data_IF_150446800322
#
_entry.id   IF_150446800322
#
_cell.length_a   1.000
_cell.length_b   1.000
_cell.length_c   1.000
_cell.angle_alpha   90.00
_cell.angle_beta   90.00
_cell.angle_gamma   90.00
#
_symmetry.space_group_name_H-M   'P 1'
#
loop_
_entity.id
_entity.type
_entity.pdbx_description
1 polymer ?
#
# COMPACT_ATOMS: atom_id res chain seq x y z
N UNK A 1 10.37 25.90 -15.00
CA UNK A 1 9.88 24.57 -14.25
C UNK A 1 10.83 24.28 -13.78
N UNK A 2 10.51 23.65 -12.36
CA UNK A 2 11.35 22.82 -11.77
C UNK A 2 11.27 21.66 -12.27
N UNK A 3 12.77 20.86 -12.15
CA UNK A 3 12.71 19.56 -12.77
C UNK A 3 11.92 18.56 -12.29
N UNK A 4 11.60 19.07 -11.05
CA UNK A 4 10.45 17.93 -10.49
C UNK A 4 8.63 18.00 -11.29
N UNK A 5 8.55 18.78 -11.89
CA UNK A 5 7.53 18.81 -12.64
C UNK A 5 7.62 18.20 -13.82
N UNK A 6 9.36 17.56 -14.30
CA UNK A 6 9.29 17.10 -15.42
C UNK A 6 9.69 15.15 -15.08
N UNK A 7 9.71 15.23 -14.12
CA UNK A 7 9.79 13.84 -13.42
C UNK A 7 8.60 12.90 -13.53
N UNK A 8 7.27 13.42 -13.40
CA UNK A 8 5.85 12.87 -13.64
C UNK A 8 5.81 12.99 -15.30
N UNK A 9 6.38 13.29 -16.49
CA UNK A 9 6.26 13.03 -17.72
C UNK A 9 6.80 11.76 -17.90
N UNK A 10 6.20 10.56 -17.82
CA UNK A 10 6.37 9.46 -18.00
C UNK A 10 6.32 9.18 -19.79
N UNK A 11 7.46 9.92 -20.20
CA UNK A 11 7.05 9.50 -21.95
C UNK A 11 8.12 8.36 -22.34
N UNK A 12 7.07 7.51 -23.29
CA UNK A 12 7.71 6.69 -23.73
C UNK A 12 7.40 4.90 -23.51
N UNK A 13 5.96 5.28 -23.21
CA UNK A 13 4.96 4.09 -23.65
C UNK A 13 3.78 4.44 -24.87
N UNK A 14 2.79 3.85 -24.93
CA UNK A 14 1.56 4.63 -25.45
C UNK A 14 0.41 4.49 -24.24
N UNK A 15 1.22 4.95 -22.75
CA UNK A 15 0.07 5.09 -21.92
C UNK A 15 -1.27 5.99 -22.31
N UNK A 16 -0.94 7.07 -22.76
CA UNK A 16 -2.50 6.98 -23.62
C UNK A 16 -3.11 6.53 -24.30
N UNK A 17 -2.64 5.34 -25.01
CA UNK A 17 -3.76 4.36 -25.53
C UNK A 17 -4.16 3.29 -25.00
N UNK A 18 -3.76 2.87 -23.28
CA UNK A 18 -3.96 2.02 -22.51
C UNK A 18 -5.11 3.01 -21.75
N UNK A 19 -4.59 4.16 -21.30
CA UNK A 19 -5.55 4.65 -20.38
C UNK A 19 -6.95 5.22 -20.75
N UNK A 20 -6.84 5.17 -22.25
CA UNK A 20 -8.54 5.67 -22.65
C UNK A 20 -9.09 3.80 -22.90
N UNK A 21 -8.54 3.13 -22.77
CA UNK A 21 -9.04 1.43 -22.82
C UNK A 21 -9.50 1.01 -21.51
N UNK A 22 -9.46 2.18 -20.54
CA UNK A 22 -10.10 1.33 -18.94
C UNK A 22 -11.74 1.63 -19.41
N UNK A 23 -11.95 2.10 -19.78
CA UNK A 23 -13.71 2.46 -20.02
C UNK A 23 -13.72 3.11 -21.18
N UNK A 24 -14.78 2.25 -21.78
CA UNK A 24 -15.68 2.78 -23.17
C UNK A 24 -16.22 4.23 -22.82
N UNK A 25 -16.07 4.47 -21.06
CA UNK A 25 -17.38 6.10 -21.10
C UNK A 25 -16.57 6.94 -21.37
N UNK A 26 -15.62 6.93 -20.79
CA UNK A 26 -14.62 7.73 -20.51
C UNK A 26 -13.43 8.26 -21.37
N UNK A 27 -12.95 8.95 -21.56
CA UNK A 27 -11.36 9.21 -22.22
C UNK A 27 -10.46 9.92 -20.39
N UNK A 28 -9.25 9.85 -21.13
CA UNK A 28 -8.20 10.41 -19.74
C UNK A 28 -7.49 11.72 -20.58
N UNK A 29 -7.92 12.68 -20.28
CA UNK A 29 -7.18 13.89 -20.65
C UNK A 29 -6.88 15.02 -19.50
N UNK A 30 -5.59 16.14 -19.81
CA UNK A 30 -5.42 17.30 -18.72
C UNK A 30 -6.58 18.16 -18.51
N UNK A 31 -6.57 18.99 -17.34
CA UNK A 31 -7.76 19.59 -17.01
C UNK A 31 -6.73 20.88 -16.98
N UNK A 32 -7.04 22.16 -17.04
CA UNK A 32 -6.48 23.62 -17.06
C UNK A 32 -5.54 23.71 -15.65
N UNK A 33 -5.77 23.11 -14.99
CA UNK A 33 -5.60 23.29 -13.69
C UNK A 33 -4.92 21.98 -12.71
N UNK A 34 -5.71 21.25 -12.42
CA UNK A 34 -6.05 19.82 -11.63
C UNK A 34 -5.09 18.67 -12.47
N UNK A 35 -4.16 18.60 -13.08
CA UNK A 35 -3.50 17.31 -13.74
C UNK A 35 -4.78 16.70 -15.06
N UNK A 36 -5.08 15.39 -14.42
CA UNK A 36 -5.28 14.59 -15.53
C UNK A 36 -7.24 14.18 -15.04
N UNK A 37 -7.71 14.36 -15.84
CA UNK A 37 -9.36 13.95 -15.73
C UNK A 37 -9.87 13.21 -16.90
N UNK A 38 -11.32 12.33 -16.23
CA UNK A 38 -11.64 11.14 -16.94
C UNK A 38 -12.88 12.35 -18.03
N UNK A 39 -13.03 12.13 -19.06
CA UNK A 39 -14.45 13.08 -19.65
C UNK A 39 -15.44 12.22 -20.55
N UNK A 40 -16.36 11.99 -20.17
CA UNK A 40 -17.11 11.41 -20.46
C UNK A 40 -17.22 11.38 -22.26
N UNK A 41 -17.09 10.53 -23.22
CA UNK A 41 -17.04 10.46 -24.95
C UNK A 41 -18.35 10.91 -24.99
N UNK A 42 -19.54 10.34 -24.39
CA UNK A 42 -20.78 11.04 -24.83
C UNK A 42 -21.83 10.71 -23.53
N UNK A 43 -22.76 10.79 -23.93
CA UNK A 43 -24.67 11.06 -22.67
C UNK A 43 -24.11 9.22 -21.87
N UNK A 44 -24.02 9.54 -20.86
CA UNK A 44 -24.05 8.61 -19.81
C UNK A 44 -25.37 8.22 -19.45
N UNK A 45 -26.31 7.02 -19.55
CA UNK A 45 -27.63 6.90 -18.59
C UNK A 45 -27.44 7.05 -16.95
N UNK A 46 -28.27 7.18 -16.34
CA UNK A 46 -28.92 6.87 -14.90
C UNK A 46 -27.97 5.38 -14.57
N UNK A 47 -27.92 5.06 -14.21
CA UNK A 47 -27.17 3.70 -13.49
C UNK A 47 -26.48 3.05 -13.99
N UNK A 48 -25.55 3.39 -15.23
CA UNK A 48 -24.39 2.80 -15.74
C UNK A 48 -23.25 2.75 -14.87
N UNK A 49 -22.65 1.82 -14.89
CA UNK A 49 -21.33 1.25 -14.11
C UNK A 49 -20.10 1.98 -15.11
N UNK A 50 -19.59 2.92 -14.58
CA UNK A 50 -18.54 3.76 -15.70
C UNK A 50 -17.53 3.04 -15.28
N UNK A 51 -16.79 2.28 -14.39
CA UNK A 51 -16.04 1.46 -14.17
C UNK A 51 -15.51 0.53 -13.08
N UNK A 52 -15.20 -0.46 -13.21
CA UNK A 52 -15.11 -1.47 -11.58
C UNK A 52 -13.61 -2.30 -11.63
N UNK A 53 -12.93 -1.91 -10.31
CA UNK A 53 -11.56 -2.56 -10.36
C UNK A 53 -12.00 -3.44 -9.29
N UNK A 54 -11.60 -4.70 -9.52
CA UNK A 54 -11.91 -6.12 -9.10
C UNK A 54 -10.59 -6.35 -8.18
N UNK A 55 -9.52 -5.78 -8.64
CA UNK A 55 -8.26 -5.90 -7.69
C UNK A 55 -7.74 -4.85 -7.66
N UNK A 56 -7.87 -3.70 -6.30
CA UNK A 56 -7.43 -2.88 -6.19
C UNK A 56 -5.70 -2.73 -5.69
N UNK A 57 -4.54 -1.98 -6.14
CA UNK A 57 -3.19 -2.07 -5.86
C UNK A 57 -3.23 -2.70 -4.32
N UNK A 58 -4.09 -1.67 -3.32
CA UNK A 58 -3.96 -1.90 -1.61
C UNK A 58 -5.19 -1.49 -1.24
N UNK A 59 -5.02 -2.38 -0.27
CA UNK A 59 -6.19 -2.13 1.11
C UNK A 59 -6.05 -2.04 2.21
N UNK A 60 -6.83 -1.65 2.99
CA UNK A 60 -6.44 -1.11 4.40
C UNK A 60 -7.65 -1.47 5.63
N UNK A 61 -7.65 -1.80 6.71
CA UNK A 61 -9.02 -1.83 7.23
C UNK A 61 -8.36 -0.74 8.59
N UNK A 62 -9.71 0.23 7.93
CA UNK A 62 -9.56 1.55 9.72
C UNK A 62 -8.95 0.68 10.83
N UNK A 63 -7.98 1.13 12.19
CA UNK A 63 -8.27 0.37 13.32
C UNK A 63 -9.69 0.69 14.27
N UNK A 64 -10.33 1.44 14.13
CA UNK A 64 -11.54 1.20 14.93
C UNK A 64 -12.51 0.08 14.55
N UNK A 65 -12.49 -0.18 13.01
CA UNK A 65 -13.26 -1.05 12.20
C UNK A 65 -12.70 -2.71 12.45
N UNK A 66 -11.18 -2.84 12.97
CA UNK A 66 -10.70 -3.92 12.89
C UNK A 66 -11.43 -5.61 12.78
N UNK A 67 -11.84 -5.87 14.16
CA UNK A 67 -12.81 -6.67 14.79
C UNK A 67 -14.14 -6.63 14.28
N UNK A 68 -14.58 -5.78 13.21
CA UNK A 68 -16.06 -5.82 12.85
C UNK A 68 -15.52 -6.01 11.50
N UNK A 69 -14.79 -5.54 10.76
CA UNK A 69 -14.53 -5.63 9.39
C UNK A 69 -13.83 -7.41 8.73
N UNK A 70 -14.37 -7.77 7.55
CA UNK A 70 -13.24 -8.95 7.46
C UNK A 70 -12.09 -8.72 6.70
N UNK A 71 -10.99 -8.81 6.88
CA UNK A 71 -9.81 -8.44 6.21
C UNK A 71 -9.89 -9.38 4.92
N UNK A 72 -10.32 -10.18 4.24
CA UNK A 72 -10.65 -10.26 3.20
C UNK A 72 -11.70 -9.99 2.04
N UNK A 73 -12.74 -9.79 2.37
CA UNK A 73 -14.15 -9.47 1.69
C UNK A 73 -14.38 -8.16 2.33
N UNK A 74 -14.28 -7.65 2.95
CA UNK A 74 -14.67 -6.08 3.85
C UNK A 74 -15.92 -6.66 4.04
N UNK A 75 -16.45 -7.52 4.17
CA UNK A 75 -17.79 -7.82 4.83
C UNK A 75 -17.86 -7.06 6.68
N UNK A 76 -18.92 -5.79 6.80
CA UNK A 76 -19.13 -5.50 7.91
C UNK A 76 -19.74 -6.36 8.89
N UNK A 77 -19.67 -6.33 9.87
CA UNK A 77 -20.56 -7.01 11.29
C UNK A 77 -21.48 -5.95 12.19
N UNK A 78 -21.41 -4.62 11.42
CA UNK A 78 -22.13 -3.66 12.16
C UNK A 78 -22.32 -3.54 13.62
N UNK A 79 -20.97 -3.44 14.09
CA UNK A 79 -20.33 -3.45 15.52
C UNK A 79 -20.02 -4.69 16.01
N UNK A 80 -20.08 -5.76 15.48
CA UNK A 80 -19.83 -6.99 16.53
C UNK A 80 -18.49 -7.31 16.34
N UNK A 81 -17.96 -8.03 17.30
CA UNK A 81 -16.58 -8.76 16.95
C UNK A 81 -16.40 -10.04 16.16
N UNK A 82 -15.60 -10.14 15.12
CA UNK A 82 -15.61 -11.22 14.43
C UNK A 82 -15.17 -12.75 15.02
N UNK A 83 -15.85 -13.49 14.84
CA UNK A 83 -15.32 -15.14 15.82
C UNK A 83 -14.16 -15.57 15.60
N UNK A 84 -14.06 -15.82 13.98
CA UNK A 84 -13.11 -15.72 12.76
C UNK A 84 -11.60 -14.90 13.56
N UNK A 85 -10.45 -15.68 13.74
CA UNK A 85 -9.65 -14.79 13.59
C UNK A 85 -8.04 -15.43 14.09
N UNK A 86 -6.37 -14.69 13.55
CA UNK A 86 -5.34 -15.36 13.70
C UNK A 86 -4.91 -14.59 14.36
N UNK A 87 -4.72 -15.15 15.72
CA UNK A 87 -3.89 -14.49 16.72
C UNK A 87 -2.14 -14.65 17.02
N UNK A 88 -1.38 -13.30 17.92
CA UNK A 88 -0.02 -13.84 18.01
C UNK A 88 -0.24 -13.17 19.95
N UNK A 89 0.29 -13.49 20.56
CA UNK A 89 0.51 -12.97 21.70
C UNK A 89 1.99 -11.63 22.17
N UNK A 90 1.39 -10.52 22.62
CA UNK A 90 2.63 -9.49 22.85
C UNK A 90 2.42 -9.10 24.08
N UNK A 91 3.15 -9.61 25.21
CA UNK A 91 3.19 -9.92 26.86
C UNK A 91 1.50 -9.74 26.52
N UNK A 92 1.17 -8.70 27.40
CA UNK A 92 -0.48 -8.81 27.74
C UNK A 92 -1.34 -8.32 26.75
N UNK A 93 -0.88 -7.93 25.34
CA UNK A 93 -1.76 -8.00 24.58
C UNK A 93 -2.14 -9.22 23.90
N UNK A 94 -2.71 -8.65 22.58
CA UNK A 94 -3.19 -9.73 21.36
C UNK A 94 -3.25 -9.24 19.93
N UNK A 95 -2.51 -9.25 19.21
CA UNK A 95 -2.25 -8.85 17.86
C UNK A 95 -3.34 -9.65 16.95
N UNK A 96 -3.93 -9.43 16.38
CA UNK A 96 -5.12 -9.98 15.40
C UNK A 96 -5.33 -9.68 14.31
N UNK A 97 -5.35 -10.42 13.38
CA UNK A 97 -6.21 -10.47 11.69
C UNK A 97 -7.63 -11.51 12.02
N UNK A 98 -8.71 -10.80 11.62
CA UNK A 98 -9.68 -10.74 11.34
C UNK A 98 -10.69 -11.19 10.24
N UNK A 99 -11.42 -11.96 10.59
CA UNK A 99 -12.49 -12.94 9.12
C UNK A 99 -14.15 -12.86 9.63
N UNK A 100 -14.74 -12.95 8.95
CA UNK A 100 -16.09 -13.20 8.86
C UNK A 100 -16.58 -14.52 8.80
N UNK A 101 -15.56 -15.72 8.43
CA UNK A 101 -15.98 -16.73 7.98
C UNK A 101 -14.83 -17.58 8.37
N UNK A 102 -14.85 -18.70 8.62
CA UNK A 102 -13.79 -19.99 8.14
C UNK A 102 -12.88 -20.23 6.38
N UNK A 103 -14.53 -19.56 5.78
CA UNK A 103 -13.48 -19.47 4.46
C UNK A 103 -12.70 -18.45 4.41
N UNK A 104 -13.23 -17.40 4.69
CA UNK A 104 -11.99 -16.29 4.39
C UNK A 104 -10.99 -16.43 5.46
N UNK A 105 -10.91 -17.11 6.25
CA UNK A 105 -9.66 -17.20 6.92
C UNK A 105 -9.02 -18.55 6.09
N UNK A 106 -9.06 -18.96 5.40
CA UNK A 106 -8.44 -20.48 4.76
C UNK A 106 -8.24 -19.92 3.79
N UNK A 107 -8.64 -18.92 2.89
CA UNK A 107 -8.47 -17.82 1.89
C UNK A 107 -7.61 -17.23 2.03
N UNK A 108 -7.59 -16.44 3.17
CA UNK A 108 -6.18 -15.91 3.66
C UNK A 108 -4.89 -16.58 3.63
N UNK A 109 -5.35 -17.68 4.39
CA UNK A 109 -3.82 -18.58 4.87
C UNK A 109 -3.53 -19.30 3.66
N UNK A 110 -4.43 -19.43 2.70
CA UNK A 110 -4.44 -20.55 1.75
C UNK A 110 -3.71 -19.75 0.29
N UNK A 111 -3.93 -17.96 -0.01
CA UNK A 111 -3.42 -17.59 -0.84
C UNK A 111 -2.25 -16.78 -0.51
N UNK A 112 -1.38 -16.77 0.49
CA UNK A 112 -0.34 -16.16 0.95
C UNK A 112 0.46 -18.18 1.43
N UNK A 113 0.91 -18.00 0.92
CA UNK A 113 1.86 -19.84 0.82
C UNK A 113 3.03 -19.34 1.74
N UNK A 114 3.79 -18.04 1.85
CA UNK A 114 4.75 -17.37 2.23
C UNK A 114 4.65 -17.24 4.03
N UNK A 115 3.00 -17.23 4.17
CA UNK A 115 2.75 -15.88 5.60
C UNK A 115 3.40 -15.09 5.69
N UNK A 116 3.44 -13.84 4.75
CA UNK A 116 4.66 -13.31 4.46
C UNK A 116 3.43 -12.16 4.83
N UNK A 117 2.33 -11.83 4.24
CA UNK A 117 1.38 -10.60 4.98
C UNK A 117 1.19 -10.83 5.95
N UNK A 118 0.32 -12.09 6.55
CA UNK A 118 0.01 -12.33 7.99
C UNK A 118 1.08 -11.62 8.78
N UNK A 119 2.56 -12.45 8.68
CA UNK A 119 3.35 -11.69 9.77
C UNK A 119 3.79 -10.47 9.49
N UNK A 120 3.91 -9.50 8.34
CA UNK A 120 3.69 -8.22 7.98
C UNK A 120 3.25 -7.09 8.57
N UNK A 121 1.82 -7.54 8.71
CA UNK A 121 0.70 -7.03 9.08
C UNK A 121 0.25 -7.34 10.81
N UNK A 122 1.06 -8.55 11.83
CA UNK A 122 0.89 -8.64 12.97
C UNK A 122 1.90 -7.94 13.42
N UNK A 123 3.21 -7.62 12.97
CA UNK A 123 4.32 -6.86 13.45
C UNK A 123 3.98 -5.49 12.83
N UNK A 124 3.41 -4.85 12.46
CA UNK A 124 3.08 -3.65 12.34
C UNK A 124 2.21 -3.05 13.40
N UNK A 125 1.50 -4.34 13.78
CA UNK A 125 0.45 -4.19 15.12
C UNK A 125 0.99 -4.29 16.22
N UNK A 126 1.65 -4.63 16.87
CA UNK A 126 3.41 -4.76 17.71
C UNK A 126 3.74 -3.72 17.54
N UNK A 127 4.17 -2.87 16.79
CA UNK A 127 5.52 -1.55 16.87
C UNK A 127 3.98 -0.50 17.19
N UNK A 128 2.48 -0.71 16.81
CA UNK A 128 2.15 -0.07 17.25
C UNK A 128 1.80 0.19 18.74
N UNK A 129 1.35 -1.07 19.38
CA UNK A 129 1.27 -1.60 20.45
C UNK A 129 2.27 -1.00 21.56
N UNK A 130 3.09 -1.70 20.73
CA UNK A 130 4.51 -0.96 21.84
C UNK A 130 4.54 0.45 21.83
N UNK A 131 4.62 0.82 20.61
CA UNK A 131 4.62 2.92 20.72
C UNK A 131 3.99 3.41 21.34
N UNK A 132 2.60 3.35 21.53
CA UNK A 132 1.78 3.62 22.72
C UNK A 132 2.15 3.76 24.08
N UNK A 133 3.57 3.08 24.53
CA UNK A 133 4.48 3.05 25.91
C UNK A 133 5.49 4.69 25.61
N UNK A 134 5.42 5.10 24.25
CA UNK A 134 6.45 6.01 23.89
C UNK A 134 6.28 7.41 24.07
N UNK A 135 6.39 8.72 24.66
CA UNK A 135 6.02 9.73 24.51
C UNK A 135 5.33 10.35 22.95
N UNK A 136 4.39 10.77 23.01
CA UNK A 136 3.75 11.62 21.76
C UNK A 136 4.40 12.49 21.26
N UNK A 137 4.91 12.55 20.20
CA UNK A 137 5.52 13.70 19.51
C UNK A 137 4.56 14.40 18.91
N UNK A 138 4.62 15.57 18.91
CA UNK A 138 3.80 16.51 18.43
C UNK A 138 4.20 17.12 17.20
N UNK A 139 4.09 16.79 16.45
CA UNK A 139 3.88 17.67 14.94
C UNK A 139 4.39 18.88 14.69
N UNK A 140 6.38 18.72 14.73
CA UNK A 140 6.48 20.42 14.35
C UNK A 140 5.46 20.97 13.18
N UNK A 141 5.56 22.43 13.22
CA UNK A 141 4.58 23.31 12.26
C UNK A 141 5.84 23.38 11.42
N UNK A 142 6.10 23.32 9.76
CA UNK A 142 7.50 23.63 9.43
C UNK A 142 7.49 25.20 8.91
N UNK A 143 8.55 25.05 9.48
CA UNK A 143 9.08 26.80 8.91
C UNK A 143 9.52 26.93 7.88
N UNK A 144 10.91 26.63 7.67
CA UNK A 144 11.78 26.65 6.34
C UNK A 144 11.36 25.22 5.91
N UNK A 145 10.44 24.76 4.78
CA UNK A 145 10.39 23.37 4.70
C UNK A 145 11.92 22.84 3.77
N UNK A 146 12.48 23.58 2.92
CA UNK A 146 13.45 22.70 2.21
C UNK A 146 14.61 22.53 3.22
N UNK A 147 14.96 23.26 4.47
CA UNK A 147 16.09 23.02 5.12
C UNK A 147 15.46 22.26 6.23
N UNK A 148 14.36 22.37 6.67
CA UNK A 148 13.41 21.43 7.78
C UNK A 148 12.80 19.57 7.14
N UNK A 149 13.24 19.39 5.82
CA UNK A 149 12.90 18.16 5.02
C UNK A 149 14.89 17.61 5.17
N UNK A 150 15.32 18.62 4.61
CA UNK A 150 16.83 17.77 4.93
C UNK A 150 17.44 17.60 6.21
N UNK A 151 16.71 18.32 7.53
CA UNK A 151 16.73 17.97 9.16
C UNK A 151 16.18 16.63 8.66
N UNK A 152 14.75 16.46 8.63
CA UNK A 152 14.19 15.38 8.77
C UNK A 152 14.56 13.83 8.50
N UNK A 153 15.40 14.28 6.95
CA UNK A 153 16.01 13.33 6.13
C UNK A 153 17.88 12.64 7.02
N UNK A 154 18.28 13.61 7.44
CA UNK A 154 19.42 13.12 7.94
C UNK A 154 19.40 12.65 9.37
N UNK A 155 18.17 12.97 9.98
CA UNK A 155 17.75 11.80 11.17
C UNK A 155 17.46 10.38 11.15
N UNK A 156 16.44 10.59 9.63
CA UNK A 156 16.64 8.94 9.11
C UNK A 156 17.56 8.09 8.91
N UNK A 157 18.51 8.49 8.11
CA UNK A 157 19.83 8.27 7.37
C UNK A 157 20.71 7.94 8.63
N UNK A 158 20.61 9.01 9.89
CA UNK A 158 21.24 8.42 11.10
C UNK A 158 20.61 6.96 11.51
N UNK A 159 19.67 7.24 11.79
CA UNK A 159 18.83 5.89 12.53
C UNK A 159 18.52 5.07 11.81
N UNK A 160 19.09 4.89 10.41
CA UNK A 160 19.13 3.40 9.99
C UNK A 160 20.70 2.85 9.89
N UNK A 161 21.80 4.12 10.00
CA UNK A 161 23.21 3.45 10.10
C UNK A 161 23.09 2.82 11.66
N UNK A 162 22.50 3.14 12.84
CA UNK A 162 22.36 2.47 14.06
C UNK A 162 21.73 1.62 14.34
N UNK A 163 20.62 1.24 13.06
CA UNK A 163 20.02 -0.25 12.72
C UNK A 163 21.30 -1.13 11.99
N UNK A 164 21.91 -0.38 11.34
CA UNK A 164 22.88 -1.77 10.46
C UNK A 164 23.88 -2.08 11.09
N UNK A 165 24.76 -1.34 12.32
CA UNK A 165 25.45 -1.43 13.38
C UNK A 165 24.60 -2.75 14.61
N UNK A 166 22.87 -2.84 14.46
CA UNK A 166 22.49 -3.27 15.87
C UNK A 166 22.01 -4.94 15.28
N UNK A 167 21.95 -5.64 16.55
CA UNK A 167 21.37 -7.00 16.13
C UNK A 167 19.86 -7.06 16.12
N UNK A 168 19.32 -7.75 15.29
CA UNK A 168 17.52 -7.65 15.45
C UNK A 168 17.00 -7.65 16.37
N UNK A 169 17.31 -8.56 17.59
CA UNK A 169 16.65 -7.84 18.97
C UNK A 169 17.15 -6.27 19.53
N UNK A 170 17.39 -5.61 19.20
CA UNK A 170 18.01 -4.41 19.76
C UNK A 170 17.08 -3.55 18.91
N UNK A 171 16.98 -3.59 17.63
CA UNK A 171 16.32 -2.87 16.64
C UNK A 171 15.06 -2.75 16.71
N UNK A 172 14.08 -3.53 17.44
CA UNK A 172 12.51 -3.08 17.86
C UNK A 172 12.68 -2.22 18.92
N UNK A 173 13.51 -1.87 19.51
CA UNK A 173 13.37 -0.50 20.95
C UNK A 173 13.99 0.61 20.30
N UNK A 174 14.26 0.20 19.03
CA UNK A 174 14.95 2.03 18.02
C UNK A 174 13.40 2.45 17.67
N UNK A 175 12.25 1.13 16.99
CA UNK A 175 11.11 1.67 16.10
C UNK A 175 10.50 3.16 16.63
N UNK A 176 9.96 4.00 15.80
CA UNK A 176 9.72 5.30 15.90
C UNK A 176 8.10 4.77 16.77
N UNK A 177 7.67 5.60 17.60
CA UNK A 177 6.14 5.76 17.94
C UNK A 177 5.64 6.08 16.90
N UNK A 178 4.27 5.21 16.67
CA UNK A 178 3.63 5.47 15.20
C UNK A 178 2.03 5.75 15.94
N UNK A 179 1.69 6.49 15.03
CA UNK A 179 0.01 6.94 15.41
C UNK A 179 -0.81 6.32 14.95
N UNK A 180 -2.38 6.24 14.86
CA UNK A 180 -3.12 5.95 14.32
C UNK A 180 -3.04 6.21 12.45
N UNK A 181 -3.15 7.10 12.04
CA UNK A 181 -2.71 7.42 10.72
C UNK A 181 -1.70 6.52 9.91
N UNK A 182 -0.72 6.36 10.70
CA UNK A 182 0.52 6.35 10.29
C UNK A 182 0.64 4.59 10.03
N UNK A 183 -0.43 4.30 11.52
CA UNK A 183 -0.25 2.90 11.80
C UNK A 183 -1.27 2.24 10.28
N UNK A 184 -2.51 3.55 9.60
CA UNK A 184 -3.53 2.87 8.52
C UNK A 184 -2.16 2.88 7.57
N UNK A 185 -1.45 3.91 7.40
CA UNK A 185 -0.85 3.82 5.96
C UNK A 185 -0.07 2.56 6.05
N UNK A 186 0.94 2.29 7.14
CA UNK A 186 1.88 1.59 6.72
C UNK A 186 1.35 0.13 6.64
N UNK A 187 0.01 -0.08 7.06
CA UNK A 187 -0.86 -1.96 6.49
C UNK A 187 -1.30 -1.17 4.93
N UNK A 188 -1.63 -0.19 4.64
CA UNK A 188 -1.90 0.00 3.45
C UNK A 188 -0.61 -0.70 2.33
N UNK A 189 0.56 0.31 2.89
CA UNK A 189 1.64 0.24 2.31
C UNK A 189 2.06 -1.50 2.10
N UNK A 190 2.16 -2.07 2.96
CA UNK A 190 2.18 -3.66 3.30
C UNK A 190 1.43 -4.51 2.06
N UNK A 191 0.05 -3.81 2.22
CA UNK A 191 -1.15 -4.55 1.35
C UNK A 191 -0.34 -4.34 -0.23
N UNK A 192 0.18 -3.12 -0.56
CA UNK A 192 0.31 -2.56 -1.81
C UNK A 192 1.71 -3.17 -2.14
N UNK A 193 2.71 -3.19 -0.98
CA UNK A 193 3.74 -3.81 -1.62
C UNK A 193 4.04 -5.89 -1.93
N UNK A 194 2.78 -6.30 -0.62
CA UNK A 194 2.81 -7.57 -0.72
C UNK A 194 1.90 -8.35 -2.43
N UNK A 195 1.07 -7.21 -2.38
CA UNK A 195 0.12 -7.48 -4.29
C UNK A 195 1.39 -7.41 -5.36
N UNK A 196 1.95 -6.46 -4.99
CA UNK A 196 3.41 -6.33 -6.13
C UNK A 196 3.48 -7.59 -6.34
N UNK A 197 4.48 -7.75 -5.05
CA UNK A 197 5.04 -9.46 -5.07
C UNK A 197 4.51 -10.65 -5.04
N UNK A 198 3.08 -10.65 -5.26
CA UNK A 198 2.71 -11.65 -6.01
C UNK A 198 2.64 -11.70 -7.24
N UNK A 199 2.50 -10.79 -7.85
CA UNK A 199 1.89 -10.18 -9.15
C UNK A 199 3.56 -10.73 -9.74
N UNK A 200 4.52 -10.39 -9.17
CA UNK A 200 5.61 -10.77 -10.10
C UNK A 200 6.07 -12.03 -9.86
N UNK A 201 5.61 -12.86 -8.94
CA UNK A 201 6.02 -14.04 -8.57
C UNK A 201 5.14 -15.20 -8.63
N UNK A 202 4.09 -15.14 -9.16
CA UNK A 202 3.02 -16.04 -9.49
C UNK A 202 2.20 -15.94 -10.28
N UNK A 203 2.50 -15.03 -11.65
CA UNK A 203 1.81 -14.81 -13.03
C UNK A 203 0.90 -15.21 -12.97
N UNK A 204 -0.51 -15.86 -11.90
CA UNK A 204 -1.44 -15.59 -12.16
C UNK A 204 -1.76 -14.01 -11.62
N UNK A 205 -2.22 -13.17 -12.72
CA UNK A 205 -2.81 -12.04 -12.05
C UNK A 205 -4.39 -12.21 -11.98
N UNK A 206 -5.19 -11.41 -11.07
CA UNK A 206 -6.52 -11.88 -11.11
C UNK A 206 -7.04 -11.76 -12.59
N UNK A 207 -8.21 -12.17 -12.45
CA UNK A 207 -9.15 -12.30 -13.97
C UNK A 207 -9.96 -10.66 -14.07
N UNK A 208 -8.93 -10.05 -14.41
CA UNK A 208 -9.08 -8.48 -15.00
C UNK A 208 -10.16 -8.85 -16.01
N UNK A 209 -11.10 -8.56 -16.34
CA UNK A 209 -12.24 -8.36 -17.31
C UNK A 209 -12.19 -7.05 -17.84
N UNK A 210 -10.91 -6.60 -18.32
CA UNK A 210 -10.81 -5.11 -19.65
C UNK A 210 -11.65 -5.87 -20.69
N UNK A 211 -12.77 -5.67 -20.79
CA UNK A 211 -13.76 -5.77 -21.75
C UNK A 211 -13.35 -5.60 -23.23
N UNK A 212 -12.63 -4.79 -23.50
CA UNK A 212 -11.75 -4.48 -24.47
C UNK A 212 -10.62 -4.53 -25.19
N UNK A 213 -10.15 -5.60 -24.03
CA UNK A 213 -8.54 -5.56 -23.92
C UNK A 213 -8.51 -7.25 -24.27
N UNK A 214 -7.16 -7.64 -25.09
CA UNK A 214 -7.01 -9.19 -24.90
C UNK A 214 -6.52 -9.46 -23.98
N UNK A 215 -5.84 -10.47 -23.18
CA UNK A 215 -5.04 -11.40 -21.97
C UNK A 215 -4.24 -10.61 -21.69
N UNK A 216 -3.21 -10.72 -23.00
CA UNK A 216 -2.20 -10.34 -22.79
C UNK A 216 -1.58 -8.42 -22.37
N UNK A 217 -3.01 -7.66 -22.99
CA UNK A 217 -2.71 -6.57 -22.89
C UNK A 217 -3.17 -6.19 -21.37
N UNK A 218 -4.38 -6.66 -21.12
CA UNK A 218 -4.70 -6.53 -19.56
C UNK A 218 -3.20 -6.74 -18.56
N UNK A 219 -2.66 -7.50 -19.27
CA UNK A 219 -1.33 -7.87 -18.07
C UNK A 219 -0.46 -6.71 -18.52
N UNK A 220 -0.35 -6.86 -19.52
CA UNK A 220 0.64 -5.19 -19.52
C UNK A 220 -0.34 -4.51 -19.07
N UNK A 221 -1.39 -3.97 -18.78
CA UNK A 221 -2.29 -2.46 -18.04
C UNK A 221 -1.70 -2.57 -16.22
N UNK A 222 -1.85 -3.69 -15.89
CA UNK A 222 -1.83 -4.18 -14.35
C UNK A 222 -0.13 -3.95 -14.20
N UNK A 223 0.86 -5.14 -15.15
CA UNK A 223 2.02 -4.70 -14.86
C UNK A 223 2.21 -2.77 -15.40
N UNK A 224 1.93 -2.16 -15.67
CA UNK A 224 2.32 -0.92 -15.69
C UNK A 224 1.65 -0.25 -14.69
N UNK A 225 0.46 -0.33 -14.00
CA UNK A 225 0.18 0.39 -13.02
C UNK A 225 1.38 0.34 -11.64
N UNK A 226 1.90 -1.44 -11.22
CA UNK A 226 2.83 -1.47 -11.07
C UNK A 226 4.21 -1.14 -10.71
N UNK A 227 4.15 -0.77 -12.55
CA UNK A 227 5.82 -0.59 -12.76
C UNK A 227 5.89 1.21 -12.72
N UNK A 228 4.39 1.59 -12.97
CA UNK A 228 4.21 3.24 -12.35
C UNK A 228 4.76 3.48 -11.31
N UNK A 229 4.33 2.47 -9.95
CA UNK A 229 4.84 2.97 -8.33
C UNK A 229 6.20 2.70 -8.40
N UNK A 230 6.53 1.56 -8.58
CA UNK A 230 8.36 1.33 -9.06
C UNK A 230 9.20 2.21 -9.44
N UNK A 231 8.47 3.13 -10.74
CA UNK A 231 9.17 4.28 -11.47
C UNK A 231 9.16 5.48 -10.90
N UNK A 232 7.75 5.51 -10.23
CA UNK A 232 7.50 6.82 -8.96
C UNK A 232 8.33 6.69 -7.86
N UNK A 233 8.98 5.88 -8.07
CA UNK A 233 9.83 5.57 -6.91
C UNK A 233 11.47 5.67 -7.15
N UNK A 234 11.75 6.04 -8.44
CA UNK A 234 12.93 6.60 -8.89
C UNK A 234 13.12 7.48 -8.78
N UNK A 235 13.09 8.55 -7.60
CA UNK A 235 13.80 9.93 -7.12
C UNK A 235 14.63 9.43 -7.25
N UNK A 236 15.21 10.77 -8.14
CA UNK A 236 17.06 10.48 -8.73
C UNK A 236 18.25 10.66 -7.77
N UNK A 237 17.71 10.43 -6.21
CA UNK A 237 18.98 9.66 -5.23
C UNK A 237 18.75 8.57 -5.37
N UNK A 238 19.62 7.55 -5.34
CA UNK A 238 19.72 6.16 -5.82
C UNK A 238 19.41 5.18 -4.81
N UNK A 239 18.21 6.04 -3.40
CA UNK A 239 18.36 5.19 -2.59
C UNK A 239 16.70 5.72 -2.61
N UNK A 240 16.09 3.97 -2.66
CA UNK A 240 14.71 4.04 -1.63
C UNK A 240 14.46 4.91 -0.41
N UNK A 241 13.82 5.24 0.66
CA UNK A 241 13.83 5.45 1.28
C UNK A 241 14.20 4.14 2.17
N UNK A 242 15.26 3.90 2.49
CA UNK A 242 15.51 3.32 2.81
C UNK A 242 15.05 2.11 4.25
N UNK A 243 14.15 2.67 4.49
CA UNK A 243 12.40 2.36 5.19
C UNK A 243 11.76 1.27 4.83
N UNK A 244 11.60 2.05 3.33
CA UNK A 244 10.51 0.78 2.26
C UNK A 244 11.55 0.03 2.14
N UNK A 245 12.60 0.54 1.98
CA UNK A 245 13.56 -0.44 1.14
C UNK A 245 14.22 -1.61 2.68
N UNK A 246 14.00 -1.97 3.59
CA UNK A 246 13.87 -2.42 4.61
C UNK A 246 13.03 -3.18 4.85
N UNK A 247 11.39 -2.84 4.95
CA UNK A 247 9.89 -3.71 4.33
C UNK A 247 10.28 -4.44 3.25
N UNK A 248 11.07 -3.76 1.97
CA UNK A 248 11.27 -5.01 1.57
C UNK A 248 11.61 -5.88 1.55
N UNK A 249 13.11 -5.64 1.74
CA UNK A 249 14.41 -6.41 2.11
C UNK A 249 13.52 -7.27 3.06
N UNK A 250 12.75 -7.06 4.46
CA UNK A 250 12.46 -7.86 5.61
C UNK A 250 11.13 -8.77 4.58
N UNK A 251 10.74 -8.35 3.92
CA UNK A 251 9.54 -8.87 2.60
C UNK A 251 10.51 -9.94 1.83
N UNK A 252 12.19 -9.88 1.52
CA UNK A 252 12.75 -10.65 0.76
C UNK A 252 13.76 -11.31 1.31
N UNK A 253 14.21 -11.37 2.99
CA UNK A 253 15.10 -12.35 3.51
C UNK A 253 13.74 -13.22 4.68
N UNK A 254 13.09 -13.79 4.49
CA UNK A 254 12.14 -14.55 4.62
C UNK A 254 11.91 -15.56 3.68
#
# INVERSE_FOLDING_TARGET
MCESEQSTLVDTYPLESILNQISPWFTIDKTKYGGRGCFATESIPKGTVIHQCHSPVGSTIAKPFKKEVCTVCFAYAYGSTMKFKISEKLGKNMVSVFFCSEECQSKFQNENDSNVLLKNLLEVEKNYLTGLSKPEQEAKEPGNLEEDYAVEWNKVNEWEGKLNSMKPSKRQNLLPRIDDSEYLEIKYIIGVLFNMYKYNNHAQIPDFNYPNLEESESIKVEMSRIATIYKSTEYKGNHWPKSIQCIWDLVRSI
#
